data_IF_706804659796
#
_entry.id   IF_706804659796
#
_cell.length_a   1.000
_cell.length_b   1.000
_cell.length_c   1.000
_cell.angle_alpha   90.00
_cell.angle_beta   90.00
_cell.angle_gamma   90.00
#
_symmetry.space_group_name_H-M   'P 1'
#
loop_
_entity.id
_entity.type
_entity.pdbx_description
1 polymer ?
#
# COMPACT_ATOMS: atom_id res chain seq x y z
N UNK A 1 1.08 -18.76 51.07
CA UNK A 1 1.66 -17.94 50.35
C UNK A 1 1.36 -18.60 48.56
N UNK A 2 0.36 -19.29 48.12
CA UNK A 2 0.08 -19.59 46.93
C UNK A 2 -0.96 -18.44 46.27
N UNK A 3 -1.87 -17.39 46.84
CA UNK A 3 -2.51 -16.12 46.52
C UNK A 3 -1.71 -15.43 46.28
N UNK A 4 -0.43 -15.14 46.66
CA UNK A 4 0.26 -13.79 46.26
C UNK A 4 0.97 -14.25 45.25
N UNK A 5 1.17 -15.25 44.91
CA UNK A 5 2.21 -15.49 44.22
C UNK A 5 1.20 -15.95 42.66
N UNK A 6 0.14 -16.33 42.81
CA UNK A 6 -0.75 -16.11 41.91
C UNK A 6 -1.06 -14.53 41.21
N UNK A 7 -1.52 -13.51 42.33
CA UNK A 7 -0.97 -12.34 41.89
C UNK A 7 -0.20 -11.38 41.43
N UNK A 8 0.69 -11.71 41.96
CA UNK A 8 2.14 -11.08 41.05
C UNK A 8 1.66 -11.50 40.30
N UNK A 9 2.52 -12.96 39.96
CA UNK A 9 2.28 -13.25 38.17
C UNK A 9 1.37 -12.71 37.30
N UNK A 10 -0.07 -12.58 38.08
CA UNK A 10 -0.95 -11.92 37.04
C UNK A 10 -0.74 -10.10 36.44
N UNK A 11 -0.31 -9.70 37.90
CA UNK A 11 -0.01 -8.09 37.76
C UNK A 11 1.20 -8.10 36.37
N UNK A 12 2.44 -9.04 36.43
CA UNK A 12 3.12 -9.17 36.12
C UNK A 12 2.94 -9.18 34.56
N UNK A 13 2.00 -10.26 34.09
CA UNK A 13 1.50 -10.24 33.08
C UNK A 13 0.80 -9.60 32.30
N UNK A 14 0.31 -8.74 33.06
CA UNK A 14 -0.88 -7.24 32.53
C UNK A 14 0.11 -6.15 32.54
N UNK A 15 1.16 -6.09 33.09
CA UNK A 15 2.63 -5.27 32.70
C UNK A 15 3.29 -5.52 31.61
N UNK A 16 3.56 -6.43 30.99
CA UNK A 16 3.80 -7.21 29.86
C UNK A 16 3.08 -6.72 28.79
N UNK A 17 1.60 -7.21 28.83
CA UNK A 17 0.81 -6.69 28.03
C UNK A 17 1.22 -5.29 27.64
N UNK A 18 0.79 -4.31 28.47
CA UNK A 18 0.84 -3.00 28.50
C UNK A 18 1.79 -2.31 27.66
N UNK A 19 3.10 -2.96 27.88
CA UNK A 19 4.44 -2.79 27.18
C UNK A 19 4.05 -3.36 26.04
N UNK A 20 3.98 -4.10 25.83
CA UNK A 20 3.78 -4.63 24.05
C UNK A 20 2.29 -3.77 23.56
N UNK A 21 1.53 -3.45 24.13
CA UNK A 21 0.69 -2.56 23.73
C UNK A 21 1.11 -1.23 23.04
N UNK A 22 1.65 -0.57 23.83
CA UNK A 22 2.60 0.86 23.89
C UNK A 22 4.26 0.59 22.90
N UNK A 23 4.88 -0.41 22.63
CA UNK A 23 5.77 -0.36 21.93
C UNK A 23 4.91 -0.80 20.20
N UNK A 24 3.43 -1.21 20.33
CA UNK A 24 2.83 -1.70 18.86
C UNK A 24 2.74 -0.36 18.96
N UNK A 25 1.99 0.43 19.51
CA UNK A 25 1.24 1.93 19.24
C UNK A 25 2.67 3.09 19.19
N UNK A 26 3.54 2.83 19.41
CA UNK A 26 4.65 3.46 18.81
C UNK A 26 5.30 3.45 17.44
N UNK A 27 5.19 2.00 17.54
CA UNK A 27 6.24 1.05 15.74
C UNK A 27 4.68 1.71 14.93
N UNK A 28 3.20 1.76 15.20
CA UNK A 28 2.19 2.34 14.36
C UNK A 28 2.39 3.75 14.05
N UNK A 29 2.71 4.57 14.96
CA UNK A 29 2.63 6.01 14.78
C UNK A 29 4.63 6.48 13.91
N UNK A 30 5.00 5.30 14.39
CA UNK A 30 6.54 5.23 13.87
C UNK A 30 6.16 5.17 12.51
N UNK A 31 5.55 4.37 11.51
CA UNK A 31 5.30 3.90 10.38
C UNK A 31 4.82 4.90 9.61
N UNK A 32 3.24 5.23 10.51
CA UNK A 32 2.78 6.30 9.93
C UNK A 32 3.55 7.68 9.33
N UNK A 33 4.03 8.29 10.11
CA UNK A 33 4.92 9.20 10.12
C UNK A 33 6.37 8.84 8.60
N UNK A 34 6.81 7.94 8.66
CA UNK A 34 7.79 7.36 7.46
C UNK A 34 7.25 7.41 6.24
N UNK A 35 6.32 6.46 6.34
CA UNK A 35 5.48 6.19 5.14
C UNK A 35 4.49 6.72 4.11
N UNK A 36 3.46 6.85 5.66
CA UNK A 36 2.07 7.05 5.17
C UNK A 36 1.64 8.63 5.19
N UNK A 37 2.78 9.54 5.58
CA UNK A 37 2.28 10.99 5.78
C UNK A 37 3.78 11.55 4.39
N UNK A 38 2.71 12.38 3.87
CA UNK A 38 3.07 13.26 2.85
C UNK A 38 3.92 14.58 3.85
N UNK A 39 5.10 14.85 3.62
CA UNK A 39 5.75 15.94 4.19
C UNK A 39 6.17 16.96 3.42
N UNK A 40 5.88 16.95 1.99
CA UNK A 40 6.31 18.44 0.71
C UNK A 40 5.74 17.74 -0.39
N UNK A 41 5.65 18.81 -1.89
CA UNK A 41 5.24 18.59 -2.96
C UNK A 41 5.80 17.23 -3.87
N UNK A 42 5.47 16.70 -4.45
CA UNK A 42 6.44 15.61 -5.32
C UNK A 42 6.60 16.92 -6.56
N UNK A 43 7.66 16.20 -7.35
CA UNK A 43 8.15 17.11 -8.68
C UNK A 43 6.71 16.20 -9.84
N UNK A 44 6.73 16.90 -10.72
CA UNK A 44 5.57 16.89 -11.67
C UNK A 44 6.21 16.01 -12.44
N UNK A 45 7.34 15.76 -12.90
CA UNK A 45 8.38 15.20 -13.77
C UNK A 45 8.15 13.48 -12.86
N UNK A 46 8.07 13.63 -11.55
CA UNK A 46 8.11 12.19 -11.30
C UNK A 46 6.47 11.11 -11.46
N UNK A 47 6.01 11.85 -11.58
CA UNK A 47 4.52 11.36 -11.67
C UNK A 47 4.47 11.55 -13.33
N UNK A 48 3.75 9.84 -13.37
CA UNK A 48 3.30 9.45 -14.88
C UNK A 48 1.97 10.21 -15.26
N UNK A 49 1.90 10.51 -16.67
CA UNK A 49 1.05 11.67 -17.12
C UNK A 49 -0.21 11.23 -16.96
N UNK A 50 -0.37 9.80 -16.70
CA UNK A 50 -2.09 8.99 -16.61
C UNK A 50 -2.58 9.02 -15.29
N UNK A 51 -1.48 9.33 -14.15
CA UNK A 51 -1.62 9.56 -12.72
C UNK A 51 -2.38 11.51 -12.65
N UNK A 52 -1.62 12.36 -14.09
CA UNK A 52 -2.07 13.76 -13.70
C UNK A 52 -3.75 14.11 -13.74
N UNK A 53 -3.92 15.03 -12.88
CA UNK A 53 -5.51 15.85 -13.37
C UNK A 53 -6.20 15.45 -12.67
N UNK A 54 -6.41 14.42 -11.54
CA UNK A 54 -7.55 13.46 -11.00
C UNK A 54 -6.94 13.98 -9.23
N UNK A 55 -8.00 14.46 -8.75
CA UNK A 55 -7.64 14.22 -7.33
C UNK A 55 -7.36 13.53 -6.64
N UNK A 56 -7.92 12.40 -6.26
CA UNK A 56 -7.67 11.30 -5.97
C UNK A 56 -6.37 10.53 -6.22
N UNK A 57 -5.87 11.09 -7.36
CA UNK A 57 -4.12 10.70 -7.64
C UNK A 57 -3.03 11.89 -6.58
N UNK A 58 -3.76 12.53 -6.07
CA UNK A 58 -3.10 13.51 -5.68
C UNK A 58 -1.79 13.65 -4.63
N UNK A 59 -0.44 13.43 -5.34
CA UNK A 59 0.50 12.93 -4.38
C UNK A 59 1.51 13.77 -3.52
N UNK A 60 2.10 13.24 -3.02
CA UNK A 60 3.63 14.31 -2.78
C UNK A 60 4.48 13.30 -1.58
N UNK A 61 5.97 13.66 -1.63
CA UNK A 61 7.02 12.70 -0.75
C UNK A 61 6.54 12.59 0.74
N UNK A 62 6.80 11.46 0.93
CA UNK A 62 6.84 11.08 2.25
C UNK A 62 8.52 11.18 3.05
N UNK A 63 8.36 11.04 4.12
CA UNK A 63 9.55 11.12 5.50
C UNK A 63 11.33 10.22 4.53
N UNK A 64 10.72 9.46 3.76
CA UNK A 64 11.56 8.42 3.03
C UNK A 64 12.14 9.62 1.57
N UNK A 65 11.44 10.33 1.39
CA UNK A 65 11.60 10.84 -0.29
C UNK A 65 11.02 10.42 -1.41
N UNK A 66 10.21 9.37 -0.80
CA UNK A 66 9.61 8.79 -2.07
C UNK A 66 7.79 9.14 -2.64
N UNK A 67 7.56 9.37 -3.60
CA UNK A 67 6.45 9.63 -4.57
C UNK A 67 5.37 8.66 -3.38
N UNK A 68 4.45 9.29 -2.96
CA UNK A 68 3.05 8.51 -2.09
C UNK A 68 1.93 9.13 -2.26
N UNK A 69 0.63 8.62 -3.05
CA UNK A 69 -0.58 9.57 -2.53
C UNK A 69 -0.73 9.86 -1.27
N UNK A 70 -1.87 11.05 -1.35
CA UNK A 70 -1.86 11.80 -0.15
C UNK A 70 -2.81 10.80 0.62
N UNK A 71 -4.30 10.23 -0.11
CA UNK A 71 -4.76 9.49 0.27
C UNK A 71 -4.95 8.16 -0.31
N UNK A 72 -4.00 7.09 0.07
CA UNK A 72 -3.41 5.84 -0.67
C UNK A 72 -5.43 4.78 -0.41
N UNK A 73 -6.12 5.37 0.49
CA UNK A 73 -7.52 4.57 0.01
C UNK A 73 -8.11 5.07 -0.88
N UNK A 74 -8.41 6.28 -1.05
CA UNK A 74 -9.02 6.94 -2.32
C UNK A 74 -8.24 6.79 -3.97
N UNK A 75 -6.65 6.53 -3.52
CA UNK A 75 -5.97 6.32 -4.68
C UNK A 75 -6.33 4.86 -5.37
N UNK A 76 -6.54 3.65 -4.48
CA UNK A 76 -6.78 2.73 -4.99
C UNK A 76 -8.13 2.16 -5.51
N UNK A 77 -8.94 3.17 -5.08
CA UNK A 77 -10.47 3.27 -5.16
C UNK A 77 -10.59 3.24 -6.44
N UNK A 78 -10.51 4.66 -6.87
CA UNK A 78 -9.81 5.20 -8.15
C UNK A 78 -9.39 4.01 -9.34
N UNK A 79 -8.26 3.77 -9.36
CA UNK A 79 -7.60 2.91 -9.73
C UNK A 79 -8.72 1.56 -10.46
N UNK A 80 -9.02 1.16 -9.40
CA UNK A 80 -9.68 -0.22 -9.40
C UNK A 80 -10.97 0.21 -10.67
N UNK A 81 -11.37 1.38 -10.54
CA UNK A 81 -12.22 1.94 -11.70
C UNK A 81 -11.52 2.39 -13.45
N UNK A 82 -10.66 3.26 -13.31
CA UNK A 82 -9.64 3.15 -14.05
C UNK A 82 -8.88 2.59 -14.67
N UNK A 83 -8.62 1.30 -14.10
CA UNK A 83 -7.70 0.13 -14.67
C UNK A 83 -8.19 -0.95 -14.72
N UNK A 84 -9.66 -1.31 -14.69
CA UNK A 84 -10.25 -2.07 -15.02
C UNK A 84 -10.32 -3.18 -15.74
N UNK A 85 -9.99 -2.96 -17.17
CA UNK A 85 -9.47 -4.04 -17.88
C UNK A 85 -8.07 -4.29 -17.35
N UNK A 86 -7.00 -3.72 -17.55
CA UNK A 86 -5.72 -4.26 -17.33
C UNK A 86 -5.96 -5.13 -16.03
N UNK A 87 -6.45 -4.58 -14.84
CA UNK A 87 -6.71 -5.67 -13.53
C UNK A 87 -7.62 -6.74 -13.90
N UNK A 88 -8.36 -7.01 -14.53
CA UNK A 88 -9.46 -8.13 -15.24
C UNK A 88 -8.72 -8.97 -15.99
N UNK A 89 -7.65 -8.16 -16.73
CA UNK A 89 -7.06 -9.13 -17.78
C UNK A 89 -5.73 -9.79 -16.69
N UNK A 90 -4.86 -9.11 -16.21
CA UNK A 90 -3.96 -9.66 -15.26
C UNK A 90 -4.79 -10.63 -14.29
N UNK A 91 -6.44 -10.38 -14.06
CA UNK A 91 -6.36 -11.77 -12.81
C UNK A 91 -6.95 -12.83 -13.79
N UNK A 92 -7.34 -12.73 -14.92
CA UNK A 92 -8.23 -13.83 -15.97
C UNK A 92 -6.75 -14.52 -16.30
N UNK A 93 -5.80 -13.83 -16.38
CA UNK A 93 -4.54 -14.34 -17.22
C UNK A 93 -3.95 -15.41 -16.16
N UNK A 94 -3.50 -15.45 -14.99
CA UNK A 94 -2.90 -15.48 -14.02
C UNK A 94 -3.69 -16.51 -13.05
N UNK A 95 -5.31 -15.99 -12.76
CA UNK A 95 -5.66 -16.86 -12.02
C UNK A 95 -5.68 -16.34 -10.71
N UNK A 96 -6.00 -15.39 -11.01
CA UNK A 96 -5.51 -14.37 -9.36
C UNK A 96 -6.75 -14.20 -8.79
N UNK A 97 -6.71 -14.18 -7.14
CA UNK A 97 -7.51 -13.90 -6.05
C UNK A 97 -8.07 -12.21 -6.51
N UNK A 98 -8.95 -11.80 -5.92
CA UNK A 98 -9.68 -10.69 -6.63
C UNK A 98 -8.95 -9.15 -5.99
N UNK A 99 -8.60 -8.13 -7.31
CA UNK A 99 -7.55 -6.94 -6.56
C UNK A 99 -7.99 -6.49 -5.47
N UNK A 100 -7.59 -6.64 -4.47
CA UNK A 100 -7.66 -5.70 -2.88
C UNK A 100 -6.82 -5.23 -2.22
N UNK A 101 -7.00 -4.03 -1.30
CA UNK A 101 -5.38 -3.60 -0.63
C UNK A 101 -4.89 -4.80 0.37
N UNK A 102 -5.42 -6.07 0.44
CA UNK A 102 -4.60 -7.25 0.53
C UNK A 102 -3.99 -8.31 -0.29
N UNK A 103 -4.18 -8.12 -1.32
CA UNK A 103 -4.10 -8.72 -2.61
C UNK A 103 -3.44 -7.86 -4.02
N UNK A 104 -2.76 -6.51 -3.91
CA UNK A 104 -2.23 -6.04 -4.97
C UNK A 104 -0.98 -6.67 -5.40
N UNK A 105 -0.26 -6.99 -4.77
CA UNK A 105 1.38 -7.44 -4.99
C UNK A 105 1.18 -7.78 -6.19
N UNK A 106 0.40 -9.33 -6.22
CA UNK A 106 0.67 -10.16 -8.10
C UNK A 106 0.21 -9.35 -8.83
N UNK A 107 -0.60 -8.13 -8.86
CA UNK A 107 -0.90 -7.97 -9.80
C UNK A 107 -0.45 -6.42 -10.28
N UNK A 108 0.75 -5.88 -9.02
CA UNK A 108 1.96 -5.25 -9.68
C UNK A 108 3.19 -6.23 -10.60
N UNK A 109 3.28 -7.42 -10.02
CA UNK A 109 4.34 -8.32 -10.82
C UNK A 109 3.87 -8.85 -11.99
N UNK A 110 2.44 -9.37 -11.98
CA UNK A 110 1.86 -9.75 -13.33
C UNK A 110 1.26 -8.64 -14.43
N UNK A 111 1.31 -7.49 -13.97
CA UNK A 111 0.66 -6.40 -14.85
C UNK A 111 2.13 -6.26 -15.43
N UNK A 112 3.34 -5.78 -15.27
CA UNK A 112 4.25 -5.88 -16.25
C UNK A 112 4.91 -6.96 -16.90
N UNK A 113 4.42 -7.67 -16.65
CA UNK A 113 4.95 -9.09 -17.24
C UNK A 113 3.81 -10.05 -18.17
N UNK A 114 2.92 -9.65 -18.62
CA UNK A 114 1.51 -9.97 -19.07
C UNK A 114 2.06 -10.53 -20.35
N UNK A 115 1.63 -11.80 -20.70
CA UNK A 115 1.93 -12.87 -22.13
C UNK A 115 0.91 -12.33 -23.50
N UNK A 116 1.09 -11.11 -23.23
CA UNK A 116 -0.04 -10.99 -24.86
C UNK A 116 0.53 -10.62 -26.26
N UNK A 117 0.48 -10.18 -27.40
CA UNK A 117 0.70 -9.52 -28.46
C UNK A 117 -0.03 -8.08 -28.87
N UNK A 118 -1.24 -7.64 -27.37
CA UNK A 118 -2.03 -6.65 -27.51
C UNK A 118 -1.42 -5.84 -27.13
N UNK A 119 -0.50 -5.10 -27.77
CA UNK A 119 -0.11 -3.51 -27.31
C UNK A 119 -0.93 -2.69 -26.37
N UNK A 120 -1.93 -2.68 -26.55
CA UNK A 120 -3.11 -1.57 -26.06
C UNK A 120 -3.32 -2.49 -24.67
N UNK A 121 -3.66 -3.53 -24.62
CA UNK A 121 -4.13 -4.34 -23.76
C UNK A 121 -2.63 -4.71 -22.88
N UNK A 122 -1.16 -4.83 -23.27
CA UNK A 122 -0.22 -4.85 -22.81
C UNK A 122 0.03 -3.13 -21.82
N UNK A 123 -0.33 -2.34 -22.75
CA UNK A 123 0.01 -0.83 -21.73
C UNK A 123 -1.19 -0.16 -20.81
N UNK A 124 -2.55 -1.29 -20.68
CA UNK A 124 -3.37 -1.00 -19.66
C UNK A 124 -2.67 -1.79 -18.25
N UNK A 125 -2.51 -3.45 -18.59
CA UNK A 125 -1.58 -3.99 -17.52
C UNK A 125 -0.39 -3.37 -17.04
N UNK A 126 0.26 -2.63 -18.20
CA UNK A 126 1.32 -2.23 -17.37
C UNK A 126 0.94 -0.35 -16.46
N UNK A 127 -0.29 0.14 -16.55
CA UNK A 127 -0.16 1.22 -16.23
C UNK A 127 -0.56 1.01 -14.83
N UNK A 128 -1.56 -0.23 -14.53
CA UNK A 128 -1.88 -1.37 -12.98
C UNK A 128 -0.65 -1.66 -12.55
N UNK A 129 0.62 -2.01 -13.12
CA UNK A 129 1.98 -2.11 -11.98
C UNK A 129 2.71 -0.87 -11.74
N UNK A 130 2.34 -0.04 -12.90
CA UNK A 130 3.16 1.83 -12.62
C UNK A 130 2.40 2.37 -11.41
N UNK A 131 1.10 1.89 -11.21
CA UNK A 131 0.12 2.82 -9.93
C UNK A 131 0.82 2.24 -8.72
N UNK A 132 0.85 0.91 -8.81
CA UNK A 132 1.21 -0.02 -7.90
C UNK A 132 2.42 0.19 -7.54
N UNK A 133 3.12 0.67 -7.88
CA UNK A 133 5.10 1.24 -7.33
C UNK A 133 4.67 2.13 -6.77
N UNK A 134 3.79 3.45 -6.41
CA UNK A 134 3.59 4.66 -6.57
C UNK A 134 2.63 4.11 -4.99
N UNK A 135 1.49 3.52 -5.13
CA UNK A 135 0.34 2.93 -4.18
C UNK A 135 1.66 2.22 -2.62
N UNK A 136 2.53 0.77 -3.25
CA UNK A 136 3.87 0.72 -2.44
C UNK A 136 4.38 1.37 -1.60
N UNK A 137 4.67 2.60 -2.39
CA UNK A 137 5.55 3.66 -1.09
C UNK A 137 4.67 4.18 -0.28
N UNK A 138 3.50 4.22 0.01
CA UNK A 138 2.70 4.32 0.96
C UNK A 138 3.26 3.23 2.34
N UNK A 139 3.07 1.77 2.34
CA UNK A 139 3.31 1.39 3.60
C UNK A 139 5.21 0.97 3.58
N UNK A 140 5.22 0.46 4.69
CA UNK A 140 6.59 -0.25 4.95
C UNK A 140 6.70 -1.15 4.36
N UNK A 141 7.44 -1.48 3.61
CA UNK A 141 7.66 -2.60 2.25
C UNK A 141 8.22 -3.69 2.80
N UNK A 142 7.36 -5.00 2.40
CA UNK A 142 6.92 -6.27 3.18
C UNK A 142 8.13 -7.29 3.14
#
# INVERSE_FOLDING_TARGET
MKKHRKSSIFITCVFIMAVAVLAWFFHQNRMENLYGNVIGPVSEEQVPDFLLGKPAYAMGINSKGMPVFKDPDDAFAEATMDFQTGIAAIQGQFDLEPFTPSNWEPYKTYGAQIPTEDETLREECMRVSIFLDFYENSFPNP
#
